data_IF_759494619618
#
_entry.id   IF_759494619618
#
_cell.length_a   1.000
_cell.length_b   1.000
_cell.length_c   1.000
_cell.angle_alpha   90.00
_cell.angle_beta   90.00
_cell.angle_gamma   90.00
#
_symmetry.space_group_name_H-M   'P 1'
#
loop_
_entity.id
_entity.type
_entity.pdbx_description
1 polymer ?
#
# COMPACT_ATOMS: atom_id res chain seq x y z
N UNK A 1 2.84 -16.97 -4.85
CA UNK A 1 2.38 -16.23 -5.53
C UNK A 1 1.69 -15.06 -4.46
N UNK A 2 1.67 -13.91 -4.49
CA UNK A 2 1.79 -12.61 -3.82
C UNK A 2 0.23 -12.50 -3.67
N UNK A 3 -0.48 -13.13 -4.47
CA UNK A 3 -1.96 -12.76 -4.40
C UNK A 3 -2.27 -10.96 -4.98
N UNK A 4 -1.74 -9.96 -4.98
CA UNK A 4 -1.61 -8.71 -5.41
C UNK A 4 -2.52 -8.72 -6.55
N UNK A 5 -4.08 -8.70 -6.57
CA UNK A 5 -4.77 -8.03 -7.87
C UNK A 5 -4.66 -9.52 -9.26
N UNK A 6 -5.51 -8.75 -9.79
CA UNK A 6 -5.31 -9.21 -11.53
C UNK A 6 -4.55 -8.60 -12.24
N UNK A 7 -4.55 -8.94 -13.37
CA UNK A 7 -3.70 -8.98 -14.48
C UNK A 7 -3.95 -7.20 -15.31
N UNK A 8 -5.18 -6.55 -14.96
CA UNK A 8 -5.20 -5.31 -15.34
C UNK A 8 -5.17 -4.58 -14.10
N UNK A 9 -4.84 -5.18 -12.93
CA UNK A 9 -4.81 -4.38 -12.36
C UNK A 9 -3.27 -3.95 -11.70
N UNK A 10 -2.87 -4.79 -12.19
CA UNK A 10 -0.71 -4.50 -12.20
C UNK A 10 -0.47 -3.92 -13.21
N UNK A 11 -0.71 -3.67 -14.34
CA UNK A 11 -0.86 -3.20 -15.46
C UNK A 11 -0.80 -1.10 -14.94
N UNK A 12 -2.04 -1.61 -14.19
CA UNK A 12 -2.62 -0.22 -14.04
C UNK A 12 -1.87 0.60 -12.47
N UNK A 13 -1.39 -0.49 -11.81
CA UNK A 13 -0.28 -0.07 -10.97
C UNK A 13 1.02 0.51 -11.23
N UNK A 14 1.84 -0.10 -12.08
CA UNK A 14 2.68 0.46 -12.57
C UNK A 14 2.47 1.61 -13.49
N UNK A 15 1.25 1.70 -14.41
CA UNK A 15 1.65 3.13 -14.97
C UNK A 15 1.13 4.39 -13.95
N UNK A 16 0.48 4.12 -13.09
CA UNK A 16 0.12 5.29 -11.76
C UNK A 16 1.20 5.64 -10.75
N UNK A 17 2.37 4.61 -10.56
CA UNK A 17 3.92 5.32 -10.32
C UNK A 17 4.64 5.81 -11.05
N UNK A 18 4.59 5.19 -12.12
CA UNK A 18 5.15 5.91 -13.49
C UNK A 18 4.58 7.74 -13.74
N UNK A 19 3.48 7.21 -13.78
CA UNK A 19 2.84 9.22 -13.63
C UNK A 19 2.88 10.09 -12.71
N UNK A 20 3.19 9.59 -11.28
CA UNK A 20 3.30 10.19 -10.09
C UNK A 20 4.93 9.67 -10.34
N UNK A 21 5.71 9.82 -10.45
CA UNK A 21 7.15 9.71 -10.67
C UNK A 21 7.87 9.14 -9.60
N UNK A 22 7.42 7.95 -8.76
CA UNK A 22 8.01 7.65 -7.93
C UNK A 22 8.96 6.57 -8.92
N UNK A 23 8.66 5.79 -9.94
CA UNK A 23 9.45 4.74 -10.82
C UNK A 23 9.97 5.13 -12.03
N UNK A 24 10.90 4.96 -12.42
CA UNK A 24 11.30 5.45 -13.91
C UNK A 24 11.79 4.25 -14.48
N UNK A 25 11.40 3.87 -15.92
CA UNK A 25 13.09 3.35 -16.87
C UNK A 25 14.13 3.44 -16.90
N UNK A 26 14.94 2.43 -17.02
CA UNK A 26 16.35 2.37 -17.24
C UNK A 26 16.46 1.63 -17.82
N UNK A 27 16.83 2.07 -19.16
CA UNK A 27 17.24 1.23 -20.43
C UNK A 27 16.10 0.02 -19.74
N UNK A 28 16.18 -1.44 -19.69
CA UNK A 28 15.11 -2.39 -19.95
C UNK A 28 14.13 -2.71 -18.27
N UNK A 29 15.10 -2.10 -17.31
CA UNK A 29 14.94 -2.22 -15.88
C UNK A 29 13.69 -0.72 -15.51
N UNK A 30 13.23 -1.58 -14.41
CA UNK A 30 12.41 0.14 -13.49
C UNK A 30 13.08 -0.13 -12.13
N UNK A 31 13.36 1.30 -12.23
CA UNK A 31 14.29 2.06 -10.68
C UNK A 31 13.31 2.76 -10.24
N UNK A 32 13.30 2.82 -9.02
CA UNK A 32 12.87 4.06 -8.02
C UNK A 32 13.74 4.82 -8.26
N UNK A 33 12.84 6.25 -8.24
CA UNK A 33 13.01 7.65 -8.30
C UNK A 33 13.58 8.10 -6.70
N UNK A 34 14.56 9.00 -6.67
CA UNK A 34 14.78 9.67 -5.43
C UNK A 34 12.88 10.30 -4.80
N UNK A 35 12.52 10.73 -5.19
CA UNK A 35 10.50 10.68 -4.58
C UNK A 35 10.15 9.50 -4.16
N UNK A 36 10.46 8.34 -5.42
CA UNK A 36 9.97 7.25 -4.53
C UNK A 36 10.86 5.96 -3.90
N UNK A 37 11.81 6.34 -3.38
CA UNK A 37 12.76 5.76 -2.41
C UNK A 37 12.38 6.41 -1.04
N UNK A 38 12.45 8.02 -1.12
CA UNK A 38 11.70 8.63 -0.43
C UNK A 38 10.37 8.44 0.17
N UNK A 39 9.24 8.02 -0.66
CA UNK A 39 8.11 7.33 0.32
C UNK A 39 8.42 5.84 0.93
N UNK A 40 8.72 5.55 0.09
CA UNK A 40 9.10 4.11 0.68
C UNK A 40 10.25 3.53 2.31
N UNK A 41 10.69 4.49 1.75
CA UNK A 41 11.62 4.42 3.89
C UNK A 41 10.46 5.11 4.50
N UNK A 42 9.35 6.21 4.37
CA UNK A 42 8.79 7.01 4.73
C UNK A 42 7.58 6.20 5.48
N UNK A 43 7.37 4.48 4.89
CA UNK A 43 5.60 3.92 5.19
C UNK A 43 6.60 2.29 4.80
N UNK A 44 7.78 1.57 4.75
CA UNK A 44 8.43 0.45 4.83
C UNK A 44 7.76 0.22 5.31
N UNK A 45 8.05 0.06 6.75
CA UNK A 45 7.74 -0.02 8.62
C UNK A 45 6.23 -0.31 8.56
N UNK A 46 5.39 0.23 7.92
CA UNK A 46 4.15 0.70 8.47
C UNK A 46 2.83 -0.67 7.61
N UNK A 47 2.02 -0.89 8.73
CA UNK A 47 0.96 -1.41 7.90
C UNK A 47 0.73 -1.31 6.82
N UNK A 48 1.07 -0.21 6.60
CA UNK A 48 0.13 0.45 5.01
C UNK A 48 0.98 0.01 4.03
N UNK A 49 2.05 -0.64 4.03
CA UNK A 49 3.11 -1.13 3.12
C UNK A 49 3.03 -2.77 3.09
N UNK A 50 2.35 -3.17 3.93
CA UNK A 50 2.35 -4.50 4.34
C UNK A 50 1.34 -5.38 2.68
N UNK A 51 1.94 -6.13 2.30
CA UNK A 51 1.11 -6.90 0.55
C UNK A 51 0.46 -7.97 1.42
N UNK A 52 0.39 -8.37 2.17
CA UNK A 52 -0.63 -9.32 3.22
C UNK A 52 -2.15 -8.66 3.48
N UNK A 53 -2.42 -7.14 3.53
CA UNK A 53 -3.55 -6.56 3.77
C UNK A 53 -4.03 -6.41 2.30
N UNK A 54 -3.70 -6.32 1.35
CA UNK A 54 -4.43 -6.58 0.04
C UNK A 54 -4.60 -7.66 -0.07
N UNK A 55 -4.20 -8.60 0.13
CA UNK A 55 -3.96 -10.20 -0.31
C UNK A 55 -5.38 -10.67 0.86
N UNK A 56 -5.26 -10.01 2.17
CA UNK A 56 -6.61 -10.23 3.05
C UNK A 56 -7.91 -9.91 2.50
N UNK A 57 -7.92 -8.23 2.06
CA UNK A 57 -9.01 -8.00 1.22
C UNK A 57 -9.71 -8.95 0.07
N UNK A 58 -8.53 -9.45 -0.88
CA UNK A 58 -8.74 -10.65 -2.38
C UNK A 58 -9.70 -11.78 -1.47
N UNK A 59 -9.30 -12.39 -0.12
CA UNK A 59 -9.98 -13.33 0.04
C UNK A 59 -11.17 -12.97 1.07
N UNK A 60 -11.27 -11.83 1.27
CA UNK A 60 -12.97 -11.32 1.91
C UNK A 60 -13.92 -10.83 0.96
N UNK A 61 -13.66 -10.68 -0.47
CA UNK A 61 -13.97 -10.54 -1.91
C UNK A 61 -14.64 -11.62 -2.39
N UNK A 62 -13.37 -12.39 -2.13
CA UNK A 62 -13.65 -13.74 -2.47
C UNK A 62 -14.94 -14.71 -2.04
N UNK A 63 -15.33 -14.51 -0.34
CA UNK A 63 -16.08 -14.73 0.51
C UNK A 63 -17.24 -13.96 0.37
N UNK A 64 -17.14 -12.81 -0.10
CA UNK A 64 -18.47 -12.12 -0.65
C UNK A 64 -19.37 -13.01 -1.86
N UNK A 65 -18.53 -13.31 -2.93
CA UNK A 65 -19.13 -13.91 -3.88
C UNK A 65 -19.88 -15.11 -4.01
N UNK A 66 -19.13 -15.91 -2.48
CA UNK A 66 -19.71 -16.64 -2.32
C UNK A 66 -20.41 -16.90 -1.14
N UNK A 67 -20.97 -15.77 -0.64
CA UNK A 67 -22.13 -15.61 0.01
C UNK A 67 -21.90 -15.63 1.63
N UNK A 68 -21.00 -15.91 1.47
CA UNK A 68 -19.86 -16.43 3.12
C UNK A 68 -19.92 -14.72 4.36
N UNK A 69 -19.83 -14.07 3.36
CA UNK A 69 -19.61 -12.84 4.43
C UNK A 69 -20.60 -11.76 3.41
N UNK A 70 -21.07 -10.44 4.45
CA UNK A 70 -21.46 -9.70 3.86
C UNK A 70 -20.82 -8.42 3.52
N UNK A 71 -21.49 -7.64 2.61
CA UNK A 71 -20.87 -6.24 1.75
C UNK A 71 -20.39 -5.13 3.49
N UNK A 72 -21.86 -6.06 4.32
CA UNK A 72 -21.23 -4.61 4.99
C UNK A 72 -20.85 -5.11 6.28
N UNK A 73 -20.10 -6.41 6.65
CA UNK A 73 -19.26 -6.90 7.35
C UNK A 73 -17.71 -6.47 6.69
N UNK A 74 -17.76 -6.86 5.32
CA UNK A 74 -16.45 -6.31 5.17
C UNK A 74 -15.90 -4.80 4.99
N UNK A 75 -16.98 -4.25 4.92
CA UNK A 75 -16.92 -2.50 4.78
C UNK A 75 -16.25 -1.95 6.13
N UNK A 76 -17.10 -2.91 7.69
CA UNK A 76 -16.81 -2.68 8.48
C UNK A 76 -15.64 -2.72 9.22
N UNK A 77 -14.89 -3.68 8.51
CA UNK A 77 -13.41 -3.93 8.54
C UNK A 77 -12.17 -2.89 7.69
N UNK A 78 -12.42 -2.96 6.35
CA UNK A 78 -12.00 -1.94 5.54
C UNK A 78 -12.08 -0.58 6.63
N UNK A 79 -12.85 -0.22 7.80
CA UNK A 79 -12.75 1.19 8.56
C UNK A 79 -11.99 1.33 9.51
N UNK A 80 -11.95 -0.15 9.97
CA UNK A 80 -11.32 -0.64 10.84
C UNK A 80 -9.83 -0.46 10.55
N UNK A 81 -9.78 -1.00 9.49
CA UNK A 81 -8.03 -1.02 8.77
C UNK A 81 -7.48 0.23 8.79
N UNK A 82 -8.31 1.08 8.03
CA UNK A 82 -8.16 2.57 7.90
C UNK A 82 -7.77 3.32 8.79
N UNK A 83 -8.55 3.58 10.22
CA UNK A 83 -8.29 3.73 11.16
C UNK A 83 -7.27 3.77 11.58
N UNK A 84 -6.37 2.48 12.03
CA UNK A 84 -5.66 1.46 12.40
C UNK A 84 -4.07 2.37 11.22
N UNK A 85 -4.25 2.40 10.24
CA UNK A 85 -2.99 2.82 9.48
C UNK A 85 -3.10 4.60 9.95
N UNK A 86 -4.14 4.68 9.61
CA UNK A 86 -3.99 6.30 9.75
C UNK A 86 -3.31 6.89 11.01
N UNK A 87 -3.71 6.14 12.27
CA UNK A 87 -3.32 6.18 13.34
C UNK A 87 -2.12 5.86 13.76
N UNK A 88 -1.85 5.10 12.98
CA UNK A 88 0.63 4.25 13.10
C UNK A 88 0.85 5.84 12.24
N UNK A 89 0.17 5.90 11.33
CA UNK A 89 1.00 7.34 10.25
C UNK A 89 1.08 8.38 11.08
N UNK A 90 -0.02 8.93 11.88
CA UNK A 90 0.24 9.93 12.66
C UNK A 90 0.97 9.95 13.69
N UNK A 91 1.20 8.56 14.41
CA UNK A 91 1.92 8.82 15.59
C UNK A 91 3.24 8.69 14.87
N UNK A 92 3.75 7.91 14.22
CA UNK A 92 5.03 8.17 13.28
C UNK A 92 5.65 8.84 12.67
N UNK A 93 4.63 10.15 12.71
CA UNK A 93 5.37 11.42 11.63
C UNK A 93 4.79 12.32 12.77
N UNK A 94 4.37 12.36 13.61
CA UNK A 94 4.72 13.29 15.29
C UNK A 94 5.71 12.98 15.90
N UNK A 95 6.58 11.45 15.74
CA UNK A 95 7.46 11.35 16.84
C UNK A 95 8.86 12.18 15.62
N UNK A 96 8.64 11.55 14.73
CA UNK A 96 10.01 12.55 13.29
C UNK A 96 9.78 13.38 13.60
N UNK A 97 9.20 14.81 14.52
CA UNK A 97 9.84 16.33 14.93
C UNK A 97 11.40 16.35 15.09
N UNK A 98 11.96 15.43 15.24
CA UNK A 98 13.39 15.72 15.40
C UNK A 98 14.44 15.42 14.10
N UNK A 99 15.11 16.22 13.98
CA UNK A 99 15.58 15.90 12.32
C UNK A 99 16.84 15.11 12.56
N UNK A 100 16.28 13.58 11.79
CA UNK A 100 17.31 13.10 11.64
C UNK A 100 18.18 12.76 10.46
N UNK A 101 19.34 13.54 10.37
CA UNK A 101 20.18 13.71 9.04
C UNK A 101 20.95 14.64 9.23
N UNK A 102 21.95 14.66 10.33
CA UNK A 102 23.30 15.42 9.65
C UNK A 102 23.99 14.15 9.02
N UNK A 103 23.90 14.31 7.55
CA UNK A 103 25.83 14.05 6.73
C UNK A 103 25.76 15.24 5.77
#
# INVERSE_FOLDING_TARGET
>A
KTGLGTASTRTNIIRTLLERKYIRYSGKYIIPTPKGLLLYETVRGMKVADASLTSGWEAELARIEQGELTQKEFLDGVLETVNEVTGEIFRELSEDGQPHGSI
#
